data_IF_345486433497
#
_entry.id   IF_345486433497
#
_cell.length_a   1.000
_cell.length_b   1.000
_cell.length_c   1.000
_cell.angle_alpha   90.00
_cell.angle_beta   90.00
_cell.angle_gamma   90.00
#
_symmetry.space_group_name_H-M   'P 1'
#
loop_
_entity.id
_entity.type
_entity.pdbx_description
1 polymer ?
#
# COMPACT_ATOMS: atom_id res chain seq x y z
N UNK A 1 -15.60 -7.16 -10.50
CA UNK A 1 -14.54 -6.80 -11.81
C UNK A 1 -13.09 -6.79 -10.70
N UNK A 2 -12.12 -7.51 -10.95
CA UNK A 2 -10.57 -7.50 -10.53
C UNK A 2 -9.88 -6.75 -10.85
N UNK A 3 -8.75 -5.60 -9.90
CA UNK A 3 -7.97 -4.60 -10.22
C UNK A 3 -6.58 -5.79 -10.89
N UNK A 4 -5.92 -5.29 -11.89
CA UNK A 4 -5.08 -6.29 -12.51
C UNK A 4 -4.05 -5.37 -11.22
N UNK A 5 -3.00 -6.78 -11.28
CA UNK A 5 -1.87 -6.57 -10.27
C UNK A 5 -1.31 -5.76 -10.25
N UNK A 6 -1.06 -5.24 -12.38
CA UNK A 6 0.17 -4.15 -11.69
C UNK A 6 0.19 -2.78 -11.36
N UNK A 7 -1.95 -2.45 -11.59
CA UNK A 7 -2.26 -1.62 -11.01
C UNK A 7 -2.09 -1.91 -9.71
N UNK A 8 -2.43 -2.96 -8.98
CA UNK A 8 -2.27 -2.70 -7.47
C UNK A 8 -0.95 -2.50 -7.09
N UNK A 9 0.03 -2.56 -7.28
CA UNK A 9 1.78 -2.90 -7.23
C UNK A 9 2.11 -0.87 -7.12
N UNK A 10 1.48 -0.40 -9.10
CA UNK A 10 1.81 0.75 -9.33
C UNK A 10 0.91 1.37 -7.79
N UNK A 11 -0.20 1.41 -7.50
CA UNK A 11 -0.83 2.36 -7.13
C UNK A 11 -0.30 2.04 -5.35
N UNK A 12 0.51 1.27 -4.90
CA UNK A 12 0.74 1.05 -3.62
C UNK A 12 1.82 1.97 -2.85
N UNK A 13 2.89 2.42 -3.65
CA UNK A 13 3.67 3.63 -2.91
C UNK A 13 2.77 5.01 -2.50
N UNK A 14 2.04 5.63 -3.97
CA UNK A 14 1.43 7.10 -3.34
C UNK A 14 0.47 6.70 -2.53
N UNK A 15 0.15 5.95 -2.68
CA UNK A 15 -1.02 5.71 -1.11
C UNK A 15 -0.49 4.98 0.09
N UNK A 16 0.87 4.48 0.51
CA UNK A 16 1.34 4.78 1.13
C UNK A 16 1.95 5.45 1.82
N UNK A 17 2.05 6.56 0.63
CA UNK A 17 3.08 8.34 1.11
C UNK A 17 1.56 9.06 1.55
N UNK A 18 0.57 8.86 1.19
CA UNK A 18 -0.57 9.80 1.31
C UNK A 18 -1.05 9.24 3.09
N UNK A 19 -1.00 8.11 3.20
CA UNK A 19 -1.36 7.80 4.79
C UNK A 19 -0.39 8.05 5.72
N UNK A 20 1.26 8.05 5.49
CA UNK A 20 2.34 8.62 5.71
C UNK A 20 2.13 9.74 6.93
N UNK A 21 1.90 10.67 5.77
CA UNK A 21 1.13 12.35 5.24
C UNK A 21 0.35 12.68 6.58
N UNK A 22 -1.19 11.35 6.93
CA UNK A 22 -1.54 12.08 8.19
C UNK A 22 -1.15 11.57 9.22
N UNK A 23 0.38 10.86 9.57
CA UNK A 23 0.30 9.87 10.52
C UNK A 23 1.60 9.18 10.87
N UNK A 24 2.34 8.75 11.44
CA UNK A 24 3.16 7.81 11.94
C UNK A 24 2.08 6.59 11.38
N UNK A 25 2.45 5.38 10.57
CA UNK A 25 1.48 4.02 10.58
C UNK A 25 2.68 2.78 10.47
N UNK A 26 2.00 1.77 10.50
CA UNK A 26 2.86 0.55 10.34
C UNK A 26 2.48 -0.25 9.14
N UNK A 27 3.28 -1.36 8.26
CA UNK A 27 2.51 -1.81 7.15
C UNK A 27 1.19 -2.67 7.50
N UNK A 28 1.09 -3.43 8.89
CA UNK A 28 -0.19 -3.47 9.18
C UNK A 28 -1.36 -2.87 8.89
N UNK A 29 -1.38 -1.75 9.51
CA UNK A 29 -2.69 -0.60 9.88
C UNK A 29 -2.43 0.32 8.37
N UNK A 30 -1.55 0.13 7.87
CA UNK A 30 -1.50 0.36 6.24
C UNK A 30 -2.65 -0.17 5.29
N UNK A 31 -2.77 -1.72 5.56
CA UNK A 31 -3.13 -2.62 4.76
C UNK A 31 -4.52 -2.71 5.01
N UNK A 32 -4.81 -2.77 6.37
CA UNK A 32 -5.79 -2.34 6.83
C UNK A 32 -6.57 -1.33 6.47
N UNK A 33 -6.53 -0.24 6.50
CA UNK A 33 -6.90 0.92 6.30
C UNK A 33 -7.33 1.24 4.65
N UNK A 34 -6.37 0.62 4.10
CA UNK A 34 -6.49 0.45 2.40
C UNK A 34 -7.73 -0.31 2.41
N UNK A 35 -8.26 -1.37 2.57
CA UNK A 35 -8.86 -2.20 2.75
C UNK A 35 -9.77 -1.65 3.17
N UNK A 36 -10.33 -1.32 4.10
CA UNK A 36 -11.20 -0.41 4.61
C UNK A 36 -11.64 0.99 3.35
N UNK A 37 -11.15 1.48 3.25
CA UNK A 37 -11.23 2.27 2.70
C UNK A 37 -12.09 2.25 0.86
N UNK A 38 -11.16 0.96 0.55
CA UNK A 38 -11.81 0.64 -0.64
C UNK A 38 -12.62 -0.45 -1.13
N UNK A 39 -13.27 -0.87 -0.22
CA UNK A 39 -14.23 -1.61 0.28
C UNK A 39 -13.78 -2.62 -0.54
N UNK A 40 -12.76 -3.75 -0.11
CA UNK A 40 -12.27 -4.71 -0.33
C UNK A 40 -11.78 -5.07 -1.97
N UNK A 41 -11.61 -3.83 -2.42
CA UNK A 41 -11.55 -3.31 -3.62
C UNK A 41 -9.68 -3.60 -4.50
N UNK A 42 -9.43 -3.17 -3.27
CA UNK A 42 -7.91 -3.14 -3.46
C UNK A 42 -7.65 -4.22 -1.74
N UNK A 43 -6.88 -5.22 -1.99
CA UNK A 43 -6.24 -6.27 -1.31
C UNK A 43 -5.03 -6.38 -1.57
N UNK A 44 -4.24 -5.88 -0.82
CA UNK A 44 -2.84 -5.90 -0.47
C UNK A 44 -2.42 -7.15 0.81
N UNK A 45 -1.71 -7.76 0.27
CA UNK A 45 -0.57 -9.27 0.94
C UNK A 45 0.71 -8.62 1.30
N UNK A 46 1.35 -9.32 2.69
CA UNK A 46 2.19 -9.04 3.33
C UNK A 46 3.07 -8.21 2.66
N UNK A 47 3.83 -10.07 1.54
CA UNK A 47 4.68 -10.03 0.39
C UNK A 47 4.48 -8.73 -0.27
N UNK A 48 3.79 -8.01 -0.82
CA UNK A 48 3.49 -6.89 -1.52
C UNK A 48 4.00 -5.57 -1.14
N UNK A 49 4.35 -5.35 0.28
CA UNK A 49 4.92 -4.60 0.88
C UNK A 49 6.08 -4.78 1.05
N UNK A 50 7.08 -5.94 0.58
CA UNK A 50 8.68 -5.44 0.94
C UNK A 50 8.90 -5.24 -0.14
N UNK A 51 8.31 -4.93 -1.61
CA UNK A 51 9.13 -4.37 -2.44
C UNK A 51 9.02 -2.79 -2.68
N UNK A 52 7.91 -1.95 -2.07
CA UNK A 52 7.34 -0.70 -1.91
C UNK A 52 8.37 -0.74 -0.77
N UNK A 53 8.41 -0.89 0.69
CA UNK A 53 9.49 -0.92 1.47
C UNK A 53 11.24 -0.36 1.10
N UNK A 54 11.33 -1.41 0.18
CA UNK A 54 12.89 -1.50 -0.11
C UNK A 54 13.03 -0.64 -1.35
N UNK A 55 12.05 0.01 -1.86
CA UNK A 55 12.12 0.69 -2.54
C UNK A 55 11.82 2.23 -1.99
N UNK A 56 10.96 2.59 -1.25
CA UNK A 56 11.27 3.63 0.06
C UNK A 56 12.56 4.04 0.88
N UNK A 57 13.11 2.99 0.98
CA UNK A 57 14.08 2.60 1.62
C UNK A 57 15.52 3.24 0.54
N UNK A 58 15.43 3.19 -0.74
CA UNK A 58 16.31 3.40 -1.32
C UNK A 58 16.07 4.82 -2.23
N UNK A 59 14.95 5.48 -2.26
CA UNK A 59 14.65 6.48 -2.11
C UNK A 59 15.13 7.51 -1.34
N UNK A 60 15.31 7.76 -0.22
CA UNK A 60 15.65 7.95 0.67
C UNK A 60 17.62 8.27 1.03
#
# INVERSE_FOLDING_TARGET
MTIPKELVAASATPIILAILRQGDSYGYAIIRKVREVSQDRLTWTDGMLYPVHHRLEAAG
#
